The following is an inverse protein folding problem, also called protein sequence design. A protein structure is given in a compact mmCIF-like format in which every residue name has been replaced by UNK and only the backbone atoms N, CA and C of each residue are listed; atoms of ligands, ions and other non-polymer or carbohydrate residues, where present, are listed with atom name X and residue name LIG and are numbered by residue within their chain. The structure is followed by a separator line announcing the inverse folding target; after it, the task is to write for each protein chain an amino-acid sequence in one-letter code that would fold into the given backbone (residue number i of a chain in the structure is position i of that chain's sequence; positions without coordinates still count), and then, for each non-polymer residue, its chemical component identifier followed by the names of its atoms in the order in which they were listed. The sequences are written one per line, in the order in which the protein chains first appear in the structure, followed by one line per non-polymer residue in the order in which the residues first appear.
data_IF_498174350879
#
_entry.id   IF_498174350879
#
_cell.length_a   1.000
_cell.length_b   1.000
_cell.length_c   1.000
_cell.angle_alpha   90.00
_cell.angle_beta   90.00
_cell.angle_gamma   90.00
#
_symmetry.space_group_name_H-M   'P 1'
#
loop_
_entity.id
_entity.type
_entity.pdbx_description
1 polymer ?
#
# COMPACT_ATOMS: atom_id res chain seq x y z
N UNK A 1 -6.46 9.68 -9.63
CA UNK A 1 -5.09 8.27 -10.52
C UNK A 1 -4.43 8.20 -9.42
N UNK A 2 -4.14 7.24 -8.65
CA UNK A 2 -3.30 6.83 -7.22
C UNK A 2 -1.79 6.72 -8.26
N UNK A 3 -0.57 7.35 -7.74
CA UNK A 3 0.93 7.38 -8.07
C UNK A 3 1.32 5.95 -7.37
N UNK A 4 1.94 5.37 -8.20
CA UNK A 4 3.15 4.07 -7.64
C UNK A 4 3.95 4.73 -6.65
N UNK A 5 4.85 5.62 -7.10
CA UNK A 5 5.68 6.32 -6.40
C UNK A 5 5.38 6.62 -4.58
N UNK A 6 4.37 7.48 -5.46
CA UNK A 6 3.63 7.98 -3.36
C UNK A 6 3.64 6.85 -2.66
N UNK A 7 2.58 6.16 -3.39
CA UNK A 7 2.54 4.87 -2.34
C UNK A 7 3.16 4.08 -1.88
N UNK A 8 4.32 4.14 -2.63
CA UNK A 8 5.85 3.57 -2.04
C UNK A 8 6.56 4.00 -1.20
N UNK A 9 6.65 5.71 -0.71
CA UNK A 9 7.19 6.11 0.20
C UNK A 9 6.35 5.92 1.11
N UNK A 10 4.64 5.66 0.97
CA UNK A 10 3.68 6.02 2.46
C UNK A 10 3.81 4.46 2.52
N UNK A 11 4.60 3.17 1.89
CA UNK A 11 4.63 1.52 2.42
C UNK A 11 5.89 1.96 2.84
N UNK A 12 7.23 2.69 2.81
CA UNK A 12 8.19 2.61 3.72
C UNK A 12 8.52 3.39 4.93
N UNK A 13 7.81 5.07 4.73
CA UNK A 13 7.86 5.34 6.05
C UNK A 13 6.33 5.38 6.79
N UNK A 14 5.03 5.07 6.38
CA UNK A 14 4.22 5.21 7.10
C UNK A 14 3.59 4.03 6.78
N UNK A 15 4.13 2.61 6.67
CA UNK A 15 4.11 1.16 6.61
C UNK A 15 3.51 0.40 7.51
N UNK A 16 3.64 0.61 8.41
CA UNK A 16 3.62 0.32 10.32
C UNK A 16 1.89 0.43 10.63
N UNK A 17 1.63 1.81 9.80
CA UNK A 17 0.36 2.28 10.33
C UNK A 17 -0.63 1.63 8.82
N UNK A 18 0.16 1.15 7.89
CA UNK A 18 -1.07 0.68 6.57
C UNK A 18 -1.19 2.68 5.60
N UNK A 19 -0.94 2.91 5.78
CA UNK A 19 -1.50 4.48 5.64
C UNK A 19 -1.30 4.15 4.07
N UNK A 20 -0.46 3.47 3.55
CA UNK A 20 -0.64 3.20 1.86
C UNK A 20 -1.50 2.53 1.08
N UNK A 21 -2.41 1.28 1.98
CA UNK A 21 -3.81 0.27 1.70
C UNK A 21 -4.52 1.33 2.05
N UNK A 22 -4.45 2.39 2.93
CA UNK A 22 -5.68 3.43 3.04
C UNK A 22 -5.67 4.27 1.99
N UNK A 23 -4.64 4.91 0.85
CA UNK A 23 -4.08 5.30 -0.53
C UNK A 23 -4.63 4.99 -1.27
N UNK A 24 -4.34 3.65 -1.74
CA UNK A 24 -5.22 2.56 -2.54
C UNK A 24 -6.03 1.84 -2.63
N UNK A 25 -7.49 2.82 -1.45
CA UNK A 25 -8.71 2.32 -0.86
C UNK A 25 -9.39 1.03 -1.00
N UNK A 26 -7.81 0.42 0.25
CA UNK A 26 -8.18 -0.88 0.22
C UNK A 26 -8.53 -1.01 2.16
N UNK A 27 -9.45 -0.24 2.48
CA UNK A 27 -9.83 -0.17 3.53
C UNK A 27 -9.53 -0.63 4.79
N UNK A 28 -10.14 -2.22 4.01
CA UNK A 28 -10.12 -2.97 5.33
C UNK A 28 -8.64 -4.12 5.48
N UNK A 29 -7.52 -4.23 4.73
CA UNK A 29 -6.27 -4.24 4.79
C UNK A 29 -5.56 -2.65 5.79
N UNK A 30 -6.03 -1.58 5.06
CA UNK A 30 -5.75 -0.70 6.31
C UNK A 30 -5.78 -1.12 8.14
N UNK A 31 -7.26 -1.30 8.07
CA UNK A 31 -7.60 -1.45 9.46
C UNK A 31 -7.22 -2.71 10.45
N UNK A 32 -6.53 -3.87 9.07
CA UNK A 32 -6.03 -4.71 9.91
C UNK A 32 -4.47 -4.42 10.32
N UNK A 33 -3.93 -3.58 9.61
CA UNK A 33 -2.53 -2.90 9.84
C UNK A 33 -2.79 -2.09 10.83
N UNK A 34 -3.82 -1.40 11.41
CA UNK A 34 -3.75 -0.33 12.79
C UNK A 34 -4.49 -1.26 13.28
N UNK A 35 -4.69 -2.22 13.32
CA UNK A 35 -4.96 -3.37 14.76
C UNK A 35 -3.72 -3.86 14.76
N UNK A 36 -2.70 -4.39 14.07
CA UNK A 36 -1.64 -5.38 14.35
C UNK A 36 -0.22 -4.00 14.47
N UNK A 37 -0.49 -3.28 14.44
CA UNK A 37 1.14 -2.25 14.26
C UNK A 37 1.50 -2.39 15.31
N UNK A 38 0.93 -2.44 16.63
CA UNK A 38 1.76 -2.98 17.51
C UNK A 38 2.57 -4.07 17.74
N UNK A 39 2.42 -4.68 17.21
CA UNK A 39 3.27 -6.32 16.73
C UNK A 39 4.43 -6.26 15.83
N UNK A 40 4.40 -4.84 15.40
CA UNK A 40 5.73 -4.63 14.17
C UNK A 40 5.24 -5.24 12.70
N UNK A 41 4.54 -6.68 12.88
CA UNK A 41 4.47 -7.48 11.33
C UNK A 41 3.92 -6.44 10.63
N UNK A 42 2.89 -5.12 10.53
CA UNK A 42 2.69 -4.68 9.55
C UNK A 42 3.79 -3.40 9.08
N UNK A 43 4.55 -3.63 9.55
CA UNK A 43 5.66 -2.78 9.61
C UNK A 43 6.75 -3.29 8.24
N UNK A 44 7.35 -5.04 9.03
CA UNK A 44 7.71 -5.37 7.85
C UNK A 44 6.84 -5.96 6.34
N UNK A 45 5.47 -6.52 6.64
CA UNK A 45 4.88 -6.40 5.54
C UNK A 45 5.09 -5.29 4.59
N UNK A 46 5.02 -4.20 5.10
CA UNK A 46 5.03 -2.79 4.18
C UNK A 46 6.63 -2.99 3.65
N UNK A 47 7.09 -3.01 4.24
CA UNK A 47 8.57 -3.08 3.57
C UNK A 47 8.85 -3.97 2.59
N UNK A 48 8.19 -5.12 2.30
CA UNK A 48 8.12 -6.19 1.14
C UNK A 48 7.01 -5.59 0.11
N UNK A 49 6.05 -4.83 0.82
CA UNK A 49 5.12 -3.86 -0.20
C UNK A 49 5.92 -2.82 -1.27
N UNK A 50 6.48 -2.00 0.08
CA UNK A 50 7.43 -1.35 -0.94
C UNK A 50 8.03 -1.34 -1.92
N UNK A 51 9.01 -2.64 -1.61
CA UNK A 51 10.26 -3.19 -3.09
C UNK A 51 8.95 -4.11 -3.78
N UNK A 52 7.80 -4.57 -3.65
CA UNK A 52 6.95 -4.66 -4.88
C UNK A 52 6.44 -3.35 -5.78
N UNK A 53 6.48 -2.87 -4.91
CA UNK A 53 5.89 -1.57 -5.72
C UNK A 53 6.80 -0.71 -6.61
N UNK A 54 7.92 -0.84 -5.86
CA UNK A 54 9.01 -0.24 -6.68
C UNK A 54 9.68 -1.20 -8.07
N UNK A 55 9.05 -2.73 -8.05
CA UNK A 55 9.68 -3.42 -9.17
C UNK A 55 8.28 -3.90 -10.10
N UNK A 56 7.32 -3.52 -8.92
CA UNK A 56 6.04 -3.31 -10.39
C UNK A 56 5.74 -2.18 -11.42
N UNK A 57 5.57 -2.69 -12.27
CA UNK A 57 5.42 -2.16 -13.16
C UNK A 57 4.31 -0.90 -13.58
N UNK A 58 4.45 0.35 -13.95
CA UNK A 58 3.36 1.47 -14.18
C UNK A 58 1.40 0.83 -14.37
N UNK A 59 1.81 0.04 -15.39
CA UNK A 59 0.73 -0.68 -15.80
C UNK A 59 -0.20 -1.43 -15.22
N UNK A 60 0.77 -2.53 -14.20
CA UNK A 60 0.05 -3.53 -13.24
C UNK A 60 0.09 -2.75 -12.18
N UNK A 61 0.02 -1.41 -11.86
CA UNK A 61 -0.12 -0.54 -10.95
C UNK A 61 -1.10 -0.24 -11.39
N UNK A 62 -1.48 0.77 -12.39
CA UNK A 62 -2.28 1.16 -13.36
C UNK A 62 -3.79 0.29 -13.07
N UNK A 63 -3.52 -0.51 -13.68
CA UNK A 63 -4.72 -1.92 -13.54
C UNK A 63 -5.36 -2.17 -12.39
N UNK A 64 -4.47 -2.49 -11.31
CA UNK A 64 -4.83 -2.78 -10.32
C UNK A 64 -5.38 -1.94 -9.63
N UNK A 65 -5.25 -0.76 -9.46
CA UNK A 65 -5.44 0.39 -8.56
C UNK A 65 -6.29 1.83 -9.57
N UNK A 66 -6.45 1.92 -10.11
CA UNK A 66 -6.99 2.76 -11.41
C UNK A 66 -8.03 2.52 -11.93
N UNK A 67 -7.54 1.54 -12.53
CA UNK A 67 -8.70 1.43 -13.83
C UNK A 67 -10.36 -0.22 -13.22
N UNK A 68 -9.63 -0.49 -11.94
CA UNK A 68 -10.64 -1.61 -11.35
C UNK A 68 -12.04 -0.70 -9.94
N UNK A 69 -11.05 0.81 -10.17
CA UNK A 69 -11.94 1.46 -9.22
C UNK A 69 -13.04 2.76 -10.20
N UNK A 70 -13.07 1.96 -11.39
CA UNK A 70 -14.13 3.09 -11.83
C UNK A 70 -14.94 2.44 -12.48
N UNK A 71 -16.30 2.48 -11.09
CA UNK A 71 -17.73 2.52 -11.51
C UNK A 71 -17.84 3.74 -12.28
#
# INVERSE_FOLDING_TARGET
MKSKFTTAMFALFLGGLGIHRFYLGQNGKGILYLIFFWTFIPALIALFDFFVFIFMSEDRFNYKYNLKTGF
#
